data_IF_629457966759
#
_entry.id   IF_629457966759
#
_cell.length_a   1.000
_cell.length_b   1.000
_cell.length_c   1.000
_cell.angle_alpha   90.00
_cell.angle_beta   90.00
_cell.angle_gamma   90.00
#
_symmetry.space_group_name_H-M   'P 1'
#
loop_
_entity.id
_entity.type
_entity.pdbx_description
1 polymer ?
#
# COMPACT_ATOMS: atom_id res chain seq x y z
N UNK A 1 -7.09 9.81 18.84
CA UNK A 1 -5.29 9.16 18.88
C UNK A 1 -5.48 7.72 18.42
N UNK A 2 -6.53 6.95 17.85
CA UNK A 2 -6.79 6.10 17.23
C UNK A 2 -6.46 5.75 15.97
N UNK A 3 -6.56 6.83 15.05
CA UNK A 3 -6.60 6.51 13.45
C UNK A 3 -4.95 6.96 13.14
N UNK A 4 -3.76 7.44 14.31
CA UNK A 4 -2.55 7.34 13.70
C UNK A 4 -2.17 5.60 14.29
N UNK A 5 -2.77 4.71 14.65
CA UNK A 5 -2.13 3.43 15.11
C UNK A 5 -2.93 3.26 13.40
N UNK A 6 -3.67 2.77 13.34
CA UNK A 6 -4.25 2.06 11.56
C UNK A 6 -3.24 2.74 10.95
N UNK A 7 -2.52 3.71 10.29
CA UNK A 7 -2.01 4.29 9.08
C UNK A 7 -0.49 3.51 9.76
N UNK A 8 -0.45 3.50 10.94
CA UNK A 8 1.35 2.84 11.15
C UNK A 8 0.99 1.27 10.89
N UNK A 9 0.18 0.79 11.51
CA UNK A 9 -0.34 -0.63 11.10
C UNK A 9 -0.10 -0.85 9.72
N UNK A 10 -0.83 -0.10 9.01
CA UNK A 10 -1.07 -0.32 7.28
C UNK A 10 0.29 0.02 6.73
N UNK A 11 1.06 0.90 6.77
CA UNK A 11 2.24 1.30 6.75
C UNK A 11 3.53 0.22 6.57
N UNK A 12 3.40 -1.04 7.95
CA UNK A 12 3.78 -1.57 8.90
C UNK A 12 3.82 -3.15 7.83
N UNK A 13 2.58 -3.15 7.48
CA UNK A 13 1.87 -4.59 6.88
C UNK A 13 2.70 -4.24 4.93
N UNK A 14 2.60 -3.02 4.27
CA UNK A 14 2.83 -2.81 3.23
C UNK A 14 4.38 -3.16 2.69
N UNK A 15 5.12 -2.92 4.21
CA UNK A 15 6.39 -2.97 4.61
C UNK A 15 6.95 -4.01 4.60
N UNK A 16 6.35 -4.69 5.48
CA UNK A 16 6.30 -6.51 5.13
C UNK A 16 6.21 -7.05 4.08
N UNK A 17 4.45 -6.69 2.81
CA UNK A 17 4.69 -7.51 2.00
C UNK A 17 5.43 -7.01 0.79
N UNK A 18 6.41 -5.95 0.41
CA UNK A 18 6.65 -5.65 0.03
C UNK A 18 8.56 -6.01 0.25
N UNK A 19 8.67 -6.66 1.23
CA UNK A 19 10.04 -7.17 1.85
C UNK A 19 9.64 -8.50 1.47
N UNK A 20 8.67 -9.21 1.80
CA UNK A 20 8.29 -10.49 1.15
C UNK A 20 8.46 -10.86 -0.30
N UNK A 21 7.91 -9.48 -1.40
CA UNK A 21 7.98 -10.11 -2.49
C UNK A 21 9.07 -9.96 -2.93
N UNK A 22 9.95 -8.75 -2.73
CA UNK A 22 11.34 -8.45 -3.37
C UNK A 22 12.41 -9.91 -2.74
N UNK A 23 12.23 -10.19 -1.80
CA UNK A 23 12.90 -11.40 -1.17
C UNK A 23 12.76 -12.91 -2.14
N UNK A 24 10.99 -12.95 -2.24
CA UNK A 24 10.87 -14.28 -3.62
C UNK A 24 11.54 -13.58 -4.52
N UNK A 25 11.51 -12.42 -5.26
CA UNK A 25 12.03 -12.51 -6.44
C UNK A 25 13.77 -12.16 -6.62
N UNK A 26 14.21 -11.72 -5.44
CA UNK A 26 15.74 -12.06 -5.19
C UNK A 26 16.24 -13.25 -5.02
N UNK A 27 15.46 -14.22 -4.23
CA UNK A 27 16.11 -15.49 -4.61
C UNK A 27 15.66 -16.42 -5.50
N UNK A 28 14.63 -15.78 -6.46
CA UNK A 28 14.40 -16.72 -8.27
C UNK A 28 15.19 -16.20 -9.38
N UNK A 29 15.65 -14.64 -8.89
CA UNK A 29 16.79 -13.66 -9.50
C UNK A 29 17.30 -14.62 -10.53
N UNK A 30 18.33 -15.66 -10.18
CA UNK A 30 19.42 -16.55 -10.50
C UNK A 30 18.92 -17.22 -11.52
N UNK A 31 17.05 -17.56 -11.62
CA UNK A 31 17.02 -18.39 -12.78
C UNK A 31 16.08 -17.36 -13.15
N UNK A 32 16.07 -16.57 -14.30
CA UNK A 32 14.89 -15.83 -15.17
C UNK A 32 14.77 -16.23 -15.92
N UNK A 33 13.44 -17.60 -15.90
CA UNK A 33 13.24 -18.01 -17.19
C UNK A 33 11.54 -18.02 -16.69
N UNK A 34 11.04 -17.96 -18.01
CA UNK A 34 9.27 -17.46 -18.37
C UNK A 34 8.70 -19.54 -17.34
N UNK A 35 9.73 -19.87 -17.02
CA UNK A 35 9.10 -21.50 -16.18
C UNK A 35 9.45 -21.14 -14.70
N UNK A 36 10.28 -20.20 -14.29
CA UNK A 36 10.07 -20.68 -12.89
C UNK A 36 9.25 -19.69 -12.54
N UNK A 37 8.46 -20.57 -11.55
CA UNK A 37 7.08 -20.17 -11.47
C UNK A 37 7.26 -18.99 -9.92
N UNK A 38 8.25 -19.59 -9.23
CA UNK A 38 8.91 -18.55 -8.12
C UNK A 38 9.15 -16.73 -8.73
N UNK A 39 9.54 -16.88 -9.75
CA UNK A 39 9.54 -15.29 -10.44
C UNK A 39 8.48 -14.72 -10.76
N UNK A 40 7.21 -15.24 -11.00
CA UNK A 40 5.84 -15.08 -11.30
C UNK A 40 5.29 -14.88 -10.13
N UNK A 41 5.52 -15.80 -9.05
CA UNK A 41 4.72 -15.14 -7.72
C UNK A 41 5.41 -13.81 -7.35
N UNK A 42 6.24 -13.79 -7.03
CA UNK A 42 7.35 -12.84 -7.28
C UNK A 42 6.69 -11.36 -7.49
N UNK A 43 6.60 -11.23 -8.79
CA UNK A 43 6.03 -10.43 -9.54
C UNK A 43 4.51 -9.84 -8.63
N UNK A 44 3.74 -10.98 -8.89
CA UNK A 44 2.69 -11.38 -8.74
C UNK A 44 2.09 -10.72 -7.15
N UNK A 45 3.22 -10.18 -5.99
CA UNK A 45 3.55 -10.07 -4.88
C UNK A 45 3.89 -8.58 -4.48
N UNK A 46 5.11 -8.41 -5.90
CA UNK A 46 5.43 -6.76 -5.84
C UNK A 46 3.67 -6.22 -6.47
N UNK A 47 3.18 -6.21 -7.79
CA UNK A 47 2.27 -5.83 -8.18
C UNK A 47 1.02 -5.69 -6.96
N UNK A 48 0.90 -6.71 -6.34
CA UNK A 48 -0.56 -6.68 -5.16
C UNK A 48 -0.39 -5.75 -4.18
N UNK A 49 0.85 -5.78 -3.40
CA UNK A 49 1.53 -4.86 -2.77
C UNK A 49 1.41 -3.41 -2.91
N UNK A 50 1.97 -3.39 -4.33
CA UNK A 50 1.50 -1.81 -4.47
C UNK A 50 0.53 -1.55 -4.58
N UNK A 51 -0.91 -2.11 -4.89
CA UNK A 51 -1.91 -1.82 -5.00
C UNK A 51 -2.59 -1.64 -3.46
N UNK A 52 -2.24 -2.90 -2.58
CA UNK A 52 -2.52 -2.41 -0.98
C UNK A 52 -1.97 -1.28 -0.54
N UNK A 53 -0.18 -0.73 -1.11
CA UNK A 53 0.40 0.19 -0.28
C UNK A 53 -0.64 1.55 -0.79
N UNK A 54 -0.90 1.41 -2.15
CA UNK A 54 -2.20 2.81 -2.63
C UNK A 54 -3.34 2.54 -2.03
N UNK A 55 -4.13 2.11 -1.96
CA UNK A 55 -5.56 1.89 -1.13
C UNK A 55 -5.38 2.46 0.51
N UNK A 56 -3.78 2.01 1.13
CA UNK A 56 -3.71 2.41 2.51
C UNK A 56 -2.96 3.66 2.40
N UNK A 57 -2.97 4.44 1.42
CA UNK A 57 -2.35 5.77 1.47
C UNK A 57 -3.78 6.30 0.91
N UNK A 58 -4.43 6.21 -0.09
CA UNK A 58 -5.62 6.48 -0.29
C UNK A 58 -6.68 7.31 0.51
N UNK A 59 -6.85 5.58 1.60
CA UNK A 59 -8.34 5.72 2.44
C UNK A 59 -7.82 6.97 3.34
N UNK A 60 -6.70 7.35 4.14
CA UNK A 60 -6.67 8.45 4.97
C UNK A 60 -6.44 10.11 3.99
N UNK A 61 -6.18 9.60 3.22
CA UNK A 61 -6.47 10.58 2.07
C UNK A 61 -7.57 11.37 1.95
N UNK A 62 -8.70 10.29 1.20
CA UNK A 62 -9.96 10.29 1.56
C UNK A 62 -10.31 10.94 2.40
N UNK A 63 -9.93 10.61 3.44
CA UNK A 63 -11.17 10.97 4.60
C UNK A 63 -10.36 12.73 5.03
N UNK A 64 -8.91 12.99 4.99
CA UNK A 64 -8.39 14.15 4.94
C UNK A 64 -9.28 15.22 4.05
N UNK A 65 -9.54 14.74 2.93
CA UNK A 65 -9.97 15.63 1.69
C UNK A 65 -11.72 16.09 1.78
N UNK A 66 -12.50 15.05 2.57
CA UNK A 66 -13.90 15.37 3.11
C UNK A 66 -14.18 16.03 4.16
N UNK A 67 -13.46 16.15 5.31
CA UNK A 67 -13.10 16.66 6.47
C UNK A 67 -12.90 18.01 6.20
N UNK A 68 -12.20 18.52 5.00
CA UNK A 68 -11.53 19.81 4.64
C UNK A 68 -12.63 20.44 4.06
N UNK A 69 -13.05 19.67 2.93
CA UNK A 69 -14.31 19.79 1.99
C UNK A 69 -15.50 20.32 2.76
N UNK A 70 -15.93 19.54 4.23
CA UNK A 70 -16.81 19.50 4.79
C UNK A 70 -16.64 21.40 6.01
N UNK A 71 -15.32 21.72 6.30
CA UNK A 71 -14.70 22.35 6.94
C UNK A 71 -15.47 24.29 6.00
N UNK A 72 -14.53 23.88 5.03
CA UNK A 72 -14.85 25.45 4.22
C UNK A 72 -15.98 25.47 3.98
N UNK A 73 -17.44 24.76 3.86
CA UNK A 73 -18.32 24.51 3.15
C UNK A 73 -19.38 24.89 5.02
N UNK A 74 -18.57 25.14 5.92
CA UNK A 74 -19.67 25.69 7.10
C UNK A 74 -19.13 27.26 7.52
N UNK A 75 -17.59 27.46 7.23
CA UNK A 75 -17.56 28.58 6.77
C UNK A 75 -18.02 29.51 6.23
N UNK A 76 -18.45 29.16 4.89
CA UNK A 76 -19.41 30.19 4.43
C UNK A 76 -20.85 30.26 4.09
N UNK A 77 -20.90 29.70 6.00
CA UNK A 77 -22.46 29.83 5.85
C UNK A 77 -22.59 30.88 7.20
N UNK A 78 -21.72 30.87 7.66
CA UNK A 78 -21.27 31.37 8.77
C UNK A 78 -21.12 33.46 9.21
#
# INVERSE_FOLDING_TARGET
>A
MKNKEMSRMLKWVAMIVLGVGILCCLLNIAQFNDRNLGLMVGIGFLIGGSQIMLFGVIAPLMQKNQENSQATATEEMA
#
